data_IF_727214353758
#
_entry.id   IF_727214353758
#
_cell.length_a   1.000
_cell.length_b   1.000
_cell.length_c   1.000
_cell.angle_alpha   90.00
_cell.angle_beta   90.00
_cell.angle_gamma   90.00
#
_symmetry.space_group_name_H-M   'P 1'
#
loop_
_entity.id
_entity.type
_entity.pdbx_description
1 polymer ?
#
# COMPACT_ATOMS: atom_id res chain seq x y z
N UNK A 1 -12.58 17.48 6.38
CA UNK A 1 -11.46 16.91 6.04
C UNK A 1 -11.62 15.23 6.50
N UNK A 2 -11.33 14.33 5.59
CA UNK A 2 -11.54 12.79 5.85
C UNK A 2 -10.33 12.35 6.29
N UNK A 3 -9.88 11.78 7.52
CA UNK A 3 -8.69 11.41 7.86
C UNK A 3 -8.74 9.91 7.69
N UNK A 4 -8.05 9.61 5.97
CA UNK A 4 -7.89 8.34 5.98
C UNK A 4 -7.22 7.61 6.62
N UNK A 5 -7.42 6.66 7.14
CA UNK A 5 -6.93 5.59 8.38
C UNK A 5 -6.60 4.18 8.20
N UNK A 6 -5.49 3.68 7.69
CA UNK A 6 -5.63 2.02 7.13
C UNK A 6 -5.36 1.32 8.76
N UNK A 7 -5.50 -0.11 8.82
CA UNK A 7 -5.02 -0.83 9.83
C UNK A 7 -5.02 -2.54 9.74
N UNK A 8 -3.59 -2.65 8.89
CA UNK A 8 -3.19 -3.79 8.57
C UNK A 8 -4.15 -4.96 8.70
N UNK A 9 -3.79 -5.06 9.95
CA UNK A 9 -4.36 -6.55 10.71
C UNK A 9 -5.69 -6.61 10.17
N UNK A 10 -6.24 -5.18 10.53
CA UNK A 10 -8.02 -5.24 9.93
C UNK A 10 -8.20 -6.01 8.26
N UNK A 11 -7.36 -5.17 7.26
CA UNK A 11 -7.47 -5.44 6.36
C UNK A 11 -7.30 -7.16 5.97
N UNK A 12 -5.90 -7.81 6.40
CA UNK A 12 -5.46 -9.32 6.75
C UNK A 12 -6.80 -9.77 7.21
N UNK A 13 -7.27 -9.53 8.31
CA UNK A 13 -8.98 -10.07 8.55
C UNK A 13 -9.55 -10.52 7.49
N UNK A 14 -10.21 -9.05 6.78
CA UNK A 14 -11.00 -8.91 5.68
C UNK A 14 -10.62 -9.42 4.35
N UNK A 15 -9.60 -9.90 3.81
CA UNK A 15 -9.10 -10.67 3.04
C UNK A 15 -9.37 -12.01 2.91
N UNK A 16 -9.16 -12.45 4.68
CA UNK A 16 -9.33 -13.86 4.95
C UNK A 16 -11.10 -14.49 4.76
N UNK A 17 -11.50 -13.15 4.91
CA UNK A 17 -13.16 -13.64 5.10
C UNK A 17 -14.06 -13.58 3.44
N UNK A 18 -13.28 -12.76 2.77
CA UNK A 18 -13.00 -12.67 1.72
C UNK A 18 -12.60 -13.68 1.03
N UNK A 19 -11.99 -14.49 1.01
CA UNK A 19 -11.55 -15.84 0.50
C UNK A 19 -12.13 -16.82 1.13
N UNK A 20 -12.63 -16.90 2.33
CA UNK A 20 -13.94 -17.65 2.43
C UNK A 20 -15.21 -17.77 2.09
N UNK A 21 -15.85 -16.49 1.79
CA UNK A 21 -16.97 -15.84 0.89
C UNK A 21 -16.35 -16.03 -0.44
N UNK A 22 -15.72 -16.76 -0.94
CA UNK A 22 -15.26 -16.61 -2.59
C UNK A 22 -14.84 -18.51 -2.73
N UNK A 23 -14.27 -19.32 -1.55
CA UNK A 23 -15.14 -20.58 -1.36
C UNK A 23 -16.26 -21.00 -1.37
N UNK A 24 -16.96 -20.68 -0.47
CA UNK A 24 -18.29 -21.01 -0.14
C UNK A 24 -19.66 -20.70 -1.36
N UNK A 25 -18.73 -19.14 -2.26
CA UNK A 25 -19.62 -19.57 -3.36
C UNK A 25 -19.28 -20.17 -4.56
N UNK A 26 -17.97 -20.37 -4.98
CA UNK A 26 -17.61 -21.71 -5.93
C UNK A 26 -18.19 -22.87 -5.70
N UNK A 27 -18.29 -23.38 -4.47
CA UNK A 27 -18.85 -24.81 -4.01
C UNK A 27 -20.13 -24.46 -4.17
N UNK A 28 -21.19 -23.44 -3.61
CA UNK A 28 -22.47 -23.15 -4.11
C UNK A 28 -22.76 -23.37 -6.00
N UNK A 29 -21.85 -22.15 -6.71
CA UNK A 29 -22.08 -22.62 -7.77
C UNK A 29 -22.03 -24.10 -8.51
N UNK A 30 -20.83 -24.93 -7.90
CA UNK A 30 -20.56 -25.69 -8.45
C UNK A 30 -21.63 -26.96 -8.37
N UNK A 31 -22.17 -26.38 -7.16
CA UNK A 31 -23.85 -27.98 -6.72
C UNK A 31 -24.65 -27.48 -7.42
N UNK A 32 -24.77 -26.16 -7.65
CA UNK A 32 -26.01 -25.85 -8.74
C UNK A 32 -25.47 -25.67 -10.57
N UNK A 33 -24.06 -26.47 -10.88
CA UNK A 33 -24.04 -26.53 -12.11
C UNK A 33 -24.74 -27.73 -12.75
N UNK A 34 -24.95 -28.40 -12.32
CA UNK A 34 -25.66 -29.69 -12.87
C UNK A 34 -27.26 -30.25 -13.01
N UNK A 35 -27.79 -29.48 -11.96
CA UNK A 35 -29.36 -29.31 -11.66
C UNK A 35 -29.53 -27.89 -12.90
N UNK A 36 -29.09 -26.79 -13.37
CA UNK A 36 -29.64 -25.70 -14.10
C UNK A 36 -28.56 -25.75 -15.12
N UNK A 37 -27.83 -26.77 -15.59
CA UNK A 37 -27.35 -26.87 -17.10
C UNK A 37 -28.29 -27.81 -17.72
N UNK A 38 -28.79 -28.45 -17.13
CA UNK A 38 -29.67 -30.12 -17.72
C UNK A 38 -30.93 -29.57 -17.12
N UNK A 39 -31.65 -28.67 -17.34
CA UNK A 39 -33.03 -28.77 -17.37
C UNK A 39 -33.70 -29.33 -18.15
N UNK A 40 -34.70 -30.25 -17.30
CA UNK A 40 -35.50 -31.55 -18.48
C UNK A 40 -36.65 -30.74 -18.83
N UNK A 41 -37.39 -31.15 -19.76
CA UNK A 41 -38.87 -30.10 -19.95
C UNK A 41 -39.91 -30.99 -18.92
N UNK A 42 -40.89 -29.90 -18.96
CA UNK A 42 -41.80 -29.97 -18.10
C UNK A 42 -43.26 -31.26 -18.78
N UNK A 43 -43.00 -31.23 -19.89
CA UNK A 43 -43.65 -32.26 -20.80
C UNK A 43 -43.43 -32.17 -22.14
N UNK A 44 -43.96 -33.48 -23.19
CA UNK A 44 -43.05 -33.96 -24.13
C UNK A 44 -43.55 -32.94 -25.55
N UNK A 45 -43.98 -31.95 -24.98
CA UNK A 45 -44.14 -30.69 -26.31
C UNK A 45 -43.02 -29.95 -26.77
N UNK A 46 -42.97 -29.08 -27.73
CA UNK A 46 -42.34 -28.04 -28.12
C UNK A 46 -41.94 -27.09 -27.10
N UNK A 47 -43.17 -26.54 -26.65
CA UNK A 47 -43.25 -25.26 -25.95
C UNK A 47 -42.46 -25.78 -24.67
N UNK A 48 -42.16 -27.26 -23.81
CA UNK A 48 -41.35 -27.41 -22.45
C UNK A 48 -40.22 -27.45 -22.73
N UNK A 49 -40.32 -27.99 -24.51
CA UNK A 49 -38.29 -28.33 -24.69
C UNK A 49 -37.67 -27.31 -24.83
N UNK A 50 -38.67 -25.95 -25.54
CA UNK A 50 -37.87 -24.81 -25.91
C UNK A 50 -37.62 -24.06 -24.38
N UNK A 51 -38.13 -24.01 -23.33
CA UNK A 51 -37.88 -23.58 -22.62
C UNK A 51 -37.36 -23.65 -21.40
N UNK A 52 -37.00 -25.26 -21.23
CA UNK A 52 -35.67 -25.90 -20.37
C UNK A 52 -34.34 -25.66 -21.66
N UNK A 53 -34.37 -25.84 -22.69
CA UNK A 53 -33.32 -25.31 -23.22
C UNK A 53 -33.35 -23.76 -22.95
N UNK A 54 -33.63 -23.03 -23.11
CA UNK A 54 -33.87 -21.36 -22.67
C UNK A 54 -32.79 -21.26 -21.35
N UNK A 55 -33.29 -22.06 -20.39
CA UNK A 55 -33.01 -21.99 -19.10
C UNK A 55 -31.44 -22.78 -19.04
N UNK A 56 -31.46 -24.14 -19.86
CA UNK A 56 -30.52 -24.63 -19.91
C UNK A 56 -29.04 -23.29 -20.36
N UNK A 57 -29.49 -23.08 -21.15
CA UNK A 57 -28.24 -21.57 -22.39
C UNK A 57 -28.09 -20.94 -21.44
N UNK A 58 -28.96 -19.87 -20.56
CA UNK A 58 -28.62 -19.12 -19.47
C UNK A 58 -27.88 -19.47 -18.53
N UNK A 59 -28.23 -20.73 -17.82
CA UNK A 59 -27.20 -21.33 -17.07
C UNK A 59 -25.92 -21.81 -17.70
N UNK A 60 -24.83 -21.80 -19.11
CA UNK A 60 -24.27 -21.90 -19.56
C UNK A 60 -23.19 -20.69 -19.32
N UNK A 61 -23.96 -19.76 -19.52
CA UNK A 61 -23.77 -18.12 -19.58
C UNK A 61 -23.41 -17.82 -18.54
N UNK A 62 -24.38 -18.04 -17.20
CA UNK A 62 -24.22 -17.78 -15.92
C UNK A 62 -23.14 -18.28 -15.14
N UNK A 63 -22.77 -20.15 -15.83
CA UNK A 63 -21.71 -20.62 -15.55
C UNK A 63 -20.11 -20.43 -15.93
N UNK A 64 -20.26 -19.72 -17.05
CA UNK A 64 -18.69 -18.95 -17.72
C UNK A 64 -18.82 -17.55 -16.71
N UNK A 65 -19.62 -16.72 -16.77
CA UNK A 65 -19.59 -15.26 -15.80
C UNK A 65 -18.96 -15.67 -14.69
N UNK A 66 -19.82 -16.62 -14.33
CA UNK A 66 -19.89 -16.60 -12.53
C UNK A 66 -17.66 -17.54 -12.33
N UNK A 67 -17.21 -17.90 -13.27
CA UNK A 67 -16.38 -18.37 -13.69
C UNK A 67 -14.73 -17.31 -13.71
N UNK A 68 -15.59 -15.86 -14.53
CA UNK A 68 -14.37 -14.89 -14.87
C UNK A 68 -14.54 -14.03 -13.10
N UNK A 69 -15.67 -13.76 -12.61
CA UNK A 69 -16.14 -13.06 -11.78
C UNK A 69 -15.58 -13.91 -10.11
N UNK A 70 -15.18 -14.96 -10.20
CA UNK A 70 -14.17 -15.36 -9.10
C UNK A 70 -12.90 -15.58 -9.26
N UNK A 71 -12.34 -15.36 -10.16
CA UNK A 71 -10.79 -15.04 -11.08
C UNK A 71 -10.52 -13.72 -10.21
N UNK A 72 -11.76 -12.99 -10.69
CA UNK A 72 -11.42 -11.31 -10.01
C UNK A 72 -11.54 -11.36 -8.68
N UNK A 73 -12.60 -12.12 -7.90
CA UNK A 73 -12.92 -12.04 -6.72
C UNK A 73 -11.48 -13.00 -5.72
N UNK A 74 -10.20 -13.41 -6.82
CA UNK A 74 -9.03 -14.14 -5.84
C UNK A 74 -7.85 -13.02 -6.30
N UNK A 75 -8.06 -12.66 -7.18
CA UNK A 75 -7.01 -11.67 -7.71
C UNK A 75 -7.28 -9.90 -6.54
N UNK A 76 -8.66 -9.73 -6.56
CA UNK A 76 -8.73 -8.47 -5.16
C UNK A 76 -8.70 -8.89 -4.04
N UNK A 77 -8.72 -10.58 -3.09
CA UNK A 77 -8.27 -10.92 -2.46
C UNK A 77 -6.67 -10.78 -2.05
N UNK A 78 -5.47 -11.17 -3.08
CA UNK A 78 -4.61 -10.90 -3.57
C UNK A 78 -3.76 -9.90 -3.20
N UNK A 79 -4.79 -9.02 -3.95
CA UNK A 79 -4.53 -7.37 -4.11
C UNK A 79 -4.38 -6.86 -2.39
N UNK A 80 -5.36 -7.41 -2.26
CA UNK A 80 -5.87 -6.43 -0.71
C UNK A 80 -4.61 -7.05 0.33
N UNK A 81 -4.41 -8.37 0.49
CA UNK A 81 -3.27 -8.88 1.15
C UNK A 81 -2.00 -8.21 0.97
N UNK A 82 -1.66 -8.51 -0.05
CA UNK A 82 -0.44 -7.31 -0.49
C UNK A 82 -0.35 -5.72 -0.20
N UNK A 83 -1.41 -5.09 0.03
CA UNK A 83 -1.42 -3.66 0.28
C UNK A 83 -1.34 -4.03 1.85
N UNK A 84 -2.31 -4.30 2.39
CA UNK A 84 -1.73 -4.87 4.01
C UNK A 84 -0.45 -4.95 4.56
N UNK A 85 0.63 -5.98 3.84
CA UNK A 85 1.67 -6.28 3.77
C UNK A 85 2.30 -4.60 3.41
N UNK A 86 1.89 -4.00 2.53
CA UNK A 86 2.90 -2.91 1.93
C UNK A 86 2.89 -1.85 3.30
N UNK A 87 0.95 -1.57 4.32
CA UNK A 87 1.39 -0.52 5.10
C UNK A 87 1.66 -0.76 6.25
N UNK A 88 1.70 -2.56 6.92
CA UNK A 88 2.76 -2.96 8.27
C UNK A 88 4.18 -2.83 7.55
N UNK A 89 4.46 -3.00 6.44
CA UNK A 89 6.09 -2.82 6.05
C UNK A 89 6.44 -1.83 6.09
N UNK A 90 5.71 -0.78 5.97
CA UNK A 90 5.74 0.97 5.27
C UNK A 90 5.91 1.48 7.38
N UNK A 91 4.83 1.36 8.17
CA UNK A 91 4.79 1.20 9.64
C UNK A 91 6.73 0.70 10.28
N UNK A 92 6.85 -0.49 10.20
CA UNK A 92 7.90 -1.14 10.81
C UNK A 92 9.16 -0.34 10.08
N UNK A 93 9.28 0.36 8.95
CA UNK A 93 10.50 0.95 8.35
C UNK A 93 10.06 2.47 9.07
N UNK A 94 9.30 3.45 8.84
CA UNK A 94 8.97 4.19 9.57
C UNK A 94 9.64 4.38 11.37
N UNK A 95 9.17 3.23 12.07
CA UNK A 95 9.70 2.70 13.55
C UNK A 95 11.32 2.34 13.46
N UNK A 96 11.82 1.80 12.71
CA UNK A 96 13.04 1.30 12.44
C UNK A 96 14.00 2.88 12.09
N UNK A 97 13.83 3.76 11.22
CA UNK A 97 14.21 4.89 11.09
C UNK A 97 14.23 6.01 11.96
N UNK A 98 13.10 6.00 12.85
CA UNK A 98 12.89 7.06 13.94
C UNK A 98 13.72 6.59 15.20
N UNK A 99 13.93 5.17 16.02
CA UNK A 99 14.18 4.89 16.90
C UNK A 99 15.70 5.55 17.00
N UNK A 100 16.74 5.31 15.69
CA UNK A 100 17.94 6.18 16.83
C UNK A 100 18.13 7.97 16.28
N UNK A 101 16.91 7.90 15.68
CA UNK A 101 17.12 9.52 15.86
C UNK A 101 16.54 10.03 17.22
N UNK A 102 15.57 9.00 18.32
CA UNK A 102 15.36 9.95 19.33
C UNK A 102 16.25 9.24 19.96
N UNK A 103 16.81 8.57 20.45
CA UNK A 103 17.98 8.42 21.00
C UNK A 103 19.22 9.33 21.11
N UNK A 104 19.77 9.79 19.46
CA UNK A 104 20.16 10.84 19.38
C UNK A 104 19.95 11.97 19.85
N UNK A 105 18.50 12.30 19.21
CA UNK A 105 17.89 14.07 19.89
C UNK A 105 18.15 14.40 21.25
N UNK A 106 18.04 13.41 22.83
CA UNK A 106 18.21 13.45 23.38
C UNK A 106 19.73 13.88 24.11
N UNK A 107 20.38 13.18 23.50
CA UNK A 107 21.70 13.65 23.67
C UNK A 107 22.07 14.78 22.79
N UNK A 108 21.62 14.92 21.47
CA UNK A 108 22.16 16.48 20.92
C UNK A 108 21.57 17.89 21.54
N UNK A 109 20.35 17.27 22.27
CA UNK A 109 19.46 18.63 23.55
C UNK A 109 20.37 18.61 24.49
N UNK A 110 21.58 17.60 25.08
CA UNK A 110 21.87 17.93 26.28
C UNK A 110 23.31 18.71 26.02
N UNK A 111 23.57 19.09 24.47
CA UNK A 111 24.68 19.89 24.29
C UNK A 111 24.45 21.28 23.60
N UNK A 112 24.54 22.23 24.50
CA UNK A 112 24.10 23.55 24.04
C UNK A 112 23.92 24.13 22.69
N UNK A 113 25.49 23.77 22.06
CA UNK A 113 26.02 24.65 20.59
C UNK A 113 25.82 23.80 19.84
N UNK A 114 24.99 22.49 20.33
CA UNK A 114 24.70 21.69 18.86
C UNK A 114 22.62 21.76 18.53
N UNK A 115 21.91 22.56 19.81
CA UNK A 115 20.41 22.80 19.75
C UNK A 115 20.51 23.74 18.75
N UNK A 116 20.78 24.82 18.31
CA UNK A 116 20.74 25.90 17.28
C UNK A 116 20.50 24.99 15.77
N UNK A 117 22.03 24.48 15.44
CA UNK A 117 22.26 23.33 14.25
C UNK A 117 20.94 22.20 14.05
N UNK A 118 20.64 21.95 15.29
CA UNK A 118 19.97 20.54 15.29
C UNK A 118 18.60 20.60 14.52
N UNK A 119 18.21 22.35 14.99
CA UNK A 119 16.61 22.99 14.43
C UNK A 119 16.84 23.36 12.78
N UNK A 120 18.18 24.07 12.52
CA UNK A 120 18.41 24.02 10.91
C UNK A 120 17.90 23.02 10.31
N UNK A 121 18.65 21.83 10.86
CA UNK A 121 18.68 20.44 10.19
C UNK A 121 17.52 19.63 9.86
N UNK A 122 16.20 20.01 10.94
CA UNK A 122 15.38 19.46 10.86
C UNK A 122 14.19 20.52 9.87
N UNK A 123 14.78 21.86 9.89
CA UNK A 123 13.67 22.49 9.12
C UNK A 123 13.78 22.02 7.65
N UNK A 124 15.55 21.79 7.33
CA UNK A 124 15.45 21.22 5.78
C UNK A 124 14.70 20.15 5.69
N UNK A 125 15.06 19.23 6.61
CA UNK A 125 14.23 18.02 6.58
C UNK A 125 12.56 17.86 6.18
N UNK A 126 12.02 18.97 7.55
CA UNK A 126 10.62 19.42 6.78
C UNK A 126 10.07 19.95 6.02
N UNK A 127 10.88 20.28 4.97
CA UNK A 127 10.70 21.19 3.69
C UNK A 127 10.95 20.49 2.82
N UNK A 128 12.06 18.99 2.85
CA UNK A 128 11.88 17.73 1.95
C UNK A 128 10.85 16.90 2.12
N UNK A 129 10.30 16.46 3.44
CA UNK A 129 9.07 15.67 3.52
C UNK A 129 7.99 16.35 2.84
N UNK A 130 7.79 17.85 3.18
CA UNK A 130 6.68 18.35 2.25
C UNK A 130 6.82 18.04 0.99
N UNK A 131 7.91 18.39 0.03
CA UNK A 131 8.11 18.17 -1.65
C UNK A 131 8.21 16.90 -1.69
N UNK A 132 8.42 15.59 -0.76
CA UNK A 132 8.25 14.23 -1.31
C UNK A 132 6.63 14.06 -1.07
N UNK A 133 6.31 14.69 -0.39
CA UNK A 133 4.32 14.06 0.38
C UNK A 133 3.61 14.89 -1.16
N UNK A 134 4.17 15.78 -1.49
CA UNK A 134 3.55 17.10 -2.60
C UNK A 134 3.65 16.25 -3.53
N UNK A 135 4.85 15.18 -4.01
CA UNK A 135 5.13 14.39 -5.28
C UNK A 135 3.79 12.92 -5.17
N UNK A 136 4.16 12.31 -4.00
CA UNK A 136 3.57 11.16 -3.95
C UNK A 136 1.89 11.54 -4.42
N UNK A 137 1.30 12.73 -3.47
CA UNK A 137 -0.22 13.16 -4.31
C UNK A 137 -0.20 12.96 -5.80
N UNK A 138 1.39 13.73 -6.69
CA UNK A 138 0.69 13.71 -7.77
C UNK A 138 0.66 12.98 -8.45
N UNK A 139 1.22 11.34 -7.91
CA UNK A 139 1.19 9.97 -8.71
C UNK A 139 -0.37 9.33 -8.43
N UNK A 140 -0.43 9.70 -7.42
CA UNK A 140 -2.14 9.44 -7.73
C UNK A 140 -3.32 10.10 -8.38
N UNK A 141 -2.74 11.35 -9.09
CA UNK A 141 -3.40 11.57 -10.43
C UNK A 141 -2.81 11.44 -11.33
N UNK A 142 -1.45 11.08 -11.81
CA UNK A 142 -0.96 10.60 -12.82
C UNK A 142 -0.10 9.36 -12.24
N UNK A 143 0.10 7.98 -12.96
CA UNK A 143 0.67 6.85 -12.56
C UNK A 143 1.76 6.79 -13.39
N UNK A 144 2.01 7.46 -14.37
CA UNK A 144 3.45 7.38 -14.91
C UNK A 144 4.45 8.23 -13.93
N UNK A 145 3.88 8.78 -13.43
CA UNK A 145 5.09 9.41 -12.57
C UNK A 145 5.44 8.20 -11.27
N UNK A 146 5.28 7.07 -11.72
CA UNK A 146 5.77 5.88 -10.58
C UNK A 146 7.26 5.52 -11.38
N UNK A 147 7.56 5.46 -11.89
CA UNK A 147 8.26 5.21 -12.84
C UNK A 147 9.80 6.73 -12.81
N UNK A 148 9.60 7.67 -11.71
CA UNK A 148 10.32 8.59 -11.48
C UNK A 148 10.48 8.38 -9.96
N UNK A 149 9.40 8.07 -9.57
CA UNK A 149 9.74 7.76 -8.07
C UNK A 149 11.01 7.21 -7.17
N UNK A 150 11.20 6.08 -7.81
CA UNK A 150 13.08 5.99 -7.28
C UNK A 150 14.23 6.31 -7.57
N UNK A 151 14.14 7.60 -8.64
CA UNK A 151 14.80 8.80 -8.79
C UNK A 151 14.75 9.45 -7.50
N UNK A 152 13.60 9.93 -7.51
CA UNK A 152 12.99 11.62 -6.05
C UNK A 152 13.54 10.91 -4.79
N UNK A 153 13.44 9.55 -4.55
CA UNK A 153 13.57 8.72 -3.42
C UNK A 153 15.36 8.34 -3.27
N UNK A 154 15.80 8.44 -4.32
CA UNK A 154 17.24 8.45 -4.67
C UNK A 154 17.83 9.52 -4.15
N UNK A 155 17.30 10.51 -4.48
CA UNK A 155 18.01 12.14 -4.60
C UNK A 155 17.99 12.74 -3.58
N UNK A 156 16.48 12.31 -2.60
CA UNK A 156 16.25 12.53 -1.37
C UNK A 156 17.26 12.75 0.07
N UNK A 157 18.34 11.30 0.28
CA UNK A 157 18.98 11.38 1.03
C UNK A 157 20.67 11.95 0.57
N UNK A 158 20.52 11.96 -0.62
CA UNK A 158 21.68 12.93 -1.22
C UNK A 158 21.76 14.44 -0.65
N UNK A 159 20.02 15.40 -0.49
CA UNK A 159 20.09 16.53 -0.03
C UNK A 159 20.24 16.65 1.51
N UNK A 160 19.66 15.94 1.98
CA UNK A 160 19.81 15.51 3.68
C UNK A 160 21.66 15.31 3.89
N UNK A 161 22.54 15.06 3.07
CA UNK A 161 24.02 14.59 3.04
C UNK A 161 24.28 15.67 3.22
N UNK A 162 24.28 16.71 2.34
CA UNK A 162 24.72 17.62 1.84
C UNK A 162 24.24 19.17 2.94
N UNK A 163 22.82 19.33 3.39
CA UNK A 163 22.63 19.52 4.42
C UNK A 163 23.71 19.71 5.85
N UNK A 164 23.64 18.41 5.93
CA UNK A 164 24.85 17.99 7.18
C UNK A 164 25.94 18.30 7.14
N UNK A 165 26.64 18.13 5.65
CA UNK A 165 27.98 18.53 5.07
C UNK A 165 28.29 19.93 5.08
N UNK A 166 26.73 20.68 4.76
CA UNK A 166 26.77 22.59 5.09
C UNK A 166 26.76 22.67 6.37
N UNK A 167 26.43 22.25 7.42
CA UNK A 167 26.00 22.62 8.75
C UNK A 167 27.49 22.33 9.66
N UNK A 168 27.85 21.05 9.07
CA UNK A 168 29.72 20.70 9.50
C UNK A 168 30.42 21.56 9.06
N UNK A 169 30.61 21.89 7.75
CA UNK A 169 31.59 23.26 7.12
C UNK A 169 31.55 24.60 7.70
N UNK A 170 30.21 24.81 8.04
CA UNK A 170 29.94 26.17 8.65
C UNK A 170 30.53 25.64 10.72
N UNK A 171 30.48 24.95 10.74
CA UNK A 171 31.16 24.70 12.57
C UNK A 171 32.52 24.40 12.33
N UNK A 172 33.24 23.90 11.09
CA UNK A 172 34.68 23.83 11.05
C UNK A 172 34.94 25.60 10.89
N UNK A 173 34.47 26.55 10.18
CA UNK A 173 34.82 28.23 9.22
C UNK A 173 34.60 28.65 11.21
N UNK A 174 33.58 28.27 11.94
CA UNK A 174 33.36 29.09 13.43
C UNK A 174 34.32 28.93 14.00
N UNK A 175 35.60 28.10 13.97
CA UNK A 175 36.44 27.81 14.40
C UNK A 175 36.58 27.04 16.07
N UNK A 176 35.16 26.43 16.13
CA UNK A 176 34.85 25.31 17.50
C UNK A 176 35.50 24.28 17.32
N UNK A 177 36.63 23.87 16.55
CA UNK A 177 36.98 22.63 16.53
C UNK A 177 38.83 22.29 16.90
N UNK A 178 38.84 23.67 17.61
CA UNK A 178 40.40 23.40 18.05
C UNK A 178 40.39 23.06 19.54
N UNK A 179 40.04 22.89 20.31
CA UNK A 179 40.40 22.56 21.57
C UNK A 179 40.07 20.72 21.56
N UNK A 180 39.63 19.58 20.89
CA UNK A 180 39.62 18.23 21.15
C UNK A 180 40.80 17.86 20.92
N UNK A 181 42.14 18.43 20.30
CA UNK A 181 43.33 17.60 20.14
C UNK A 181 44.54 18.81 21.05
N UNK A 182 44.12 18.84 22.39
CA UNK A 182 45.18 19.19 23.19
C UNK A 182 44.87 18.40 24.76
#
# INVERSE_FOLDING_TARGET
MAYVMAAPELMEAAATELATIGSTLNAARTAAAAPTLAVLPAAADEVSASIAHLFSGHAVDYQKLAGEAAAFHEQFVQRLTASAGSYASAEAANVSWLQPLSAGADVIASIPVLGPLFNSIMGYWNSLLLATSGFLTLIVSDPELLLVLPLVLLLAPFAVLASILGAAVLLVGFGLVAPLLS
#
